data_IF_881556104850
#
_entry.id   IF_881556104850
#
_cell.length_a   1.000
_cell.length_b   1.000
_cell.length_c   1.000
_cell.angle_alpha   90.00
_cell.angle_beta   90.00
_cell.angle_gamma   90.00
#
_symmetry.space_group_name_H-M   'P 1'
#
loop_
_entity.id
_entity.type
_entity.pdbx_description
1 polymer ?
#
# COMPACT_ATOMS: atom_id res chain seq x y z
N UNK A 1 8.74 9.99 0.33
CA UNK A 1 8.01 10.48 0.77
C UNK A 1 6.40 10.05 0.07
N UNK A 2 5.65 9.47 0.06
CA UNK A 2 4.05 9.23 -0.15
C UNK A 2 2.63 10.39 0.12
N UNK A 3 2.23 11.00 -0.19
CA UNK A 3 1.57 11.65 -0.12
C UNK A 3 0.02 10.73 -0.47
N UNK A 4 -1.08 10.84 0.15
CA UNK A 4 -2.48 10.32 0.25
C UNK A 4 -3.05 10.82 -0.63
N UNK A 5 -3.23 12.36 -0.16
CA UNK A 5 -4.19 13.19 -1.30
C UNK A 5 -3.81 13.09 -2.80
N UNK A 6 -2.76 12.54 -3.04
CA UNK A 6 -2.09 12.62 -4.92
C UNK A 6 -2.70 11.51 -5.40
N UNK A 7 -2.93 10.26 -4.16
CA UNK A 7 -3.28 9.00 -5.00
C UNK A 7 -4.59 9.37 -5.00
N UNK A 8 -5.47 9.35 -3.92
CA UNK A 8 -6.68 10.00 -3.68
C UNK A 8 -7.26 10.68 -5.26
N UNK A 9 -6.83 11.98 -5.54
CA UNK A 9 -7.02 12.68 -6.84
C UNK A 9 -6.87 11.97 -7.65
N UNK A 10 -5.49 11.08 -8.08
CA UNK A 10 -5.32 9.83 -9.17
C UNK A 10 -5.89 9.04 -9.35
N UNK A 11 -6.55 8.11 -8.56
CA UNK A 11 -7.52 7.13 -8.29
C UNK A 11 -8.71 7.11 -7.75
N UNK A 12 -9.08 8.19 -7.15
CA UNK A 12 -10.49 8.64 -7.01
C UNK A 12 -10.98 7.39 -5.82
N UNK A 13 -9.97 6.83 -4.95
CA UNK A 13 -10.07 6.15 -3.72
C UNK A 13 -9.57 6.39 -2.54
N UNK A 14 -10.03 6.12 -1.41
CA UNK A 14 -10.11 6.65 -0.04
C UNK A 14 -9.21 6.03 0.59
N UNK A 15 -7.82 6.61 0.43
CA UNK A 15 -6.42 6.22 0.72
C UNK A 15 -6.46 4.82 1.88
N UNK A 16 -6.86 5.70 3.01
CA UNK A 16 -6.93 5.28 4.83
C UNK A 16 -7.87 3.70 4.69
N UNK A 17 -9.29 3.98 3.53
CA UNK A 17 -10.31 2.66 3.44
C UNK A 17 -9.74 1.48 2.58
N UNK A 18 -9.00 2.09 1.87
CA UNK A 18 -8.30 1.02 0.36
C UNK A 18 -7.15 0.20 0.87
N UNK A 19 -6.51 1.36 1.44
CA UNK A 19 -4.82 0.21 2.26
C UNK A 19 -5.00 0.03 3.88
N UNK A 20 -6.53 0.11 3.86
CA UNK A 20 -6.59 -0.16 6.01
C UNK A 20 -5.65 -1.44 6.20
N UNK A 21 -5.70 -2.50 5.36
CA UNK A 21 -5.40 -3.63 5.99
C UNK A 21 -3.85 -4.01 5.36
N UNK A 22 -3.09 -2.65 4.58
CA UNK A 22 -1.91 -2.69 4.11
C UNK A 22 -1.21 -1.46 5.73
N UNK A 23 -1.98 -0.66 6.17
CA UNK A 23 -1.53 -0.07 7.16
C UNK A 23 -1.83 -0.81 8.82
N UNK A 24 -2.63 -1.35 8.45
CA UNK A 24 -2.15 -2.11 9.76
C UNK A 24 -1.21 -3.29 9.83
N UNK A 25 -0.54 -3.82 8.44
CA UNK A 25 1.10 -4.10 8.96
C UNK A 25 1.97 -3.68 8.46
N UNK A 26 1.85 -1.72 8.60
CA UNK A 26 2.76 -1.62 8.39
C UNK A 26 2.94 -0.63 9.76
N UNK A 27 1.99 -0.65 10.97
CA UNK A 27 2.29 -0.22 12.23
C UNK A 27 3.49 -1.17 13.13
N UNK A 28 3.66 -2.34 12.74
CA UNK A 28 4.61 -2.83 13.13
C UNK A 28 6.20 -2.14 12.89
N UNK A 29 6.20 -1.51 11.78
CA UNK A 29 7.43 -1.48 11.11
C UNK A 29 7.53 0.06 11.26
N UNK A 30 6.21 0.73 11.49
CA UNK A 30 5.91 2.36 12.36
C UNK A 30 6.93 2.16 13.45
N UNK A 31 6.42 1.45 14.67
CA UNK A 31 6.88 1.05 15.65
C UNK A 31 8.61 0.54 15.85
N UNK A 32 9.30 -0.08 14.83
CA UNK A 32 10.88 0.08 14.60
C UNK A 32 11.37 1.01 14.16
N UNK A 33 10.87 2.29 14.21
CA UNK A 33 11.60 3.28 13.49
C UNK A 33 11.66 3.03 11.98
N UNK A 34 11.15 1.63 11.24
CA UNK A 34 11.93 2.46 9.69
C UNK A 34 10.35 3.02 8.95
N UNK A 35 10.16 3.48 9.27
CA UNK A 35 8.73 4.01 8.34
C UNK A 35 8.17 5.03 9.37
N UNK A 36 7.57 6.18 8.98
CA UNK A 36 6.92 7.53 9.73
C UNK A 36 5.64 6.96 8.99
N UNK A 37 4.61 6.96 9.67
CA UNK A 37 3.25 6.92 9.35
C UNK A 37 2.23 7.96 10.06
N UNK A 38 2.15 8.69 9.04
CA UNK A 38 1.57 10.18 8.79
C UNK A 38 0.06 9.98 8.52
N UNK A 39 -0.99 10.96 9.13
CA UNK A 39 -2.36 10.93 8.82
C UNK A 39 -2.75 11.01 7.37
N UNK A 40 -1.57 12.03 6.41
CA UNK A 40 -2.02 12.02 4.98
C UNK A 40 -0.83 11.92 4.52
N UNK A 41 0.41 11.03 5.07
CA UNK A 41 1.34 10.65 3.98
C UNK A 41 2.31 9.46 4.80
N UNK A 42 3.23 8.90 3.89
CA UNK A 42 4.44 7.91 4.20
C UNK A 42 5.46 8.16 3.89
N UNK A 43 5.96 8.08 4.95
CA UNK A 43 7.58 8.52 4.65
C UNK A 43 8.49 7.39 5.21
N UNK A 44 9.46 6.87 4.49
CA UNK A 44 9.95 4.99 4.68
C UNK A 44 11.70 6.03 4.87
N UNK A 45 12.24 5.74 6.05
CA UNK A 45 13.39 6.68 6.61
C UNK A 45 14.32 5.28 6.70
N UNK A 46 15.59 6.10 6.61
CA UNK A 46 16.95 5.09 6.16
C UNK A 46 17.21 3.52 6.46
N UNK A 47 16.53 3.24 8.08
CA UNK A 47 16.54 2.01 8.54
C UNK A 47 15.23 1.09 7.45
N UNK A 48 14.39 1.16 6.97
CA UNK A 48 13.30 0.88 6.20
C UNK A 48 13.64 0.47 4.85
N UNK A 49 14.82 1.55 4.23
CA UNK A 49 14.94 1.87 2.91
C UNK A 49 15.06 0.21 1.86
N UNK A 50 16.05 -0.12 3.28
CA UNK A 50 16.30 -1.74 2.70
C UNK A 50 15.13 -2.72 2.45
N UNK A 51 13.88 -2.73 3.06
CA UNK A 51 12.38 -3.34 2.88
C UNK A 51 11.59 -2.39 2.33
N UNK A 52 12.07 -1.68 1.48
CA UNK A 52 11.25 -0.64 0.50
C UNK A 52 10.81 -1.56 -0.20
N UNK A 53 11.51 -2.39 -0.45
CA UNK A 53 10.87 -3.54 -1.52
C UNK A 53 9.40 -4.12 -0.93
N UNK A 54 9.62 -4.76 0.03
CA UNK A 54 8.30 -5.74 1.14
C UNK A 54 7.49 -4.31 1.41
N UNK A 55 7.69 -3.28 1.57
CA UNK A 55 6.74 -2.00 1.75
C UNK A 55 5.71 -1.84 0.74
N UNK A 56 6.48 -1.80 -0.27
CA UNK A 56 5.78 -1.24 -1.49
C UNK A 56 4.79 -2.87 -2.18
N UNK A 57 5.14 -3.73 -2.02
CA UNK A 57 4.16 -5.30 -2.13
C UNK A 57 3.33 -5.71 -1.06
N UNK A 58 3.69 -4.60 -0.05
CA UNK A 58 2.38 -4.19 0.66
C UNK A 58 1.05 -3.62 0.19
N UNK A 59 1.55 -2.58 -0.50
CA UNK A 59 1.18 -1.98 -0.97
C UNK A 59 -0.10 -1.95 -2.13
N UNK A 60 0.89 -2.76 -3.11
CA UNK A 60 0.82 -3.64 -4.28
C UNK A 60 -0.30 -4.76 -4.66
N UNK A 61 -1.61 -3.75 -4.58
CA UNK A 61 -2.83 -4.52 -4.49
C UNK A 61 -3.44 -5.33 -5.74
N UNK A 62 -2.47 -5.34 -7.19
CA UNK A 62 -2.43 -5.61 -8.02
C UNK A 62 -1.80 -7.09 -8.09
N UNK A 63 -1.74 -7.53 -6.77
CA UNK A 63 -1.31 -8.73 -6.31
C UNK A 63 -2.81 -9.30 -5.08
N UNK A 64 -3.78 -8.82 -5.25
CA UNK A 64 -5.03 -9.59 -5.02
C UNK A 64 -5.20 -10.15 -6.57
N UNK A 65 -5.13 -12.02 -6.60
CA UNK A 65 -5.44 -12.41 -7.52
C UNK A 65 -6.51 -12.07 -8.33
N UNK A 66 -6.29 -12.14 -9.71
CA UNK A 66 -7.19 -12.02 -10.60
C UNK A 66 -7.48 -13.56 -10.53
N UNK A 67 -8.60 -14.04 -9.72
CA UNK A 67 -9.71 -14.72 -9.25
C UNK A 67 -10.90 -13.87 -9.87
N UNK A 68 -10.85 -13.82 -10.80
CA UNK A 68 -11.82 -13.83 -11.91
C UNK A 68 -11.21 -14.12 -13.33
N UNK A 69 -10.82 -15.43 -12.97
CA UNK A 69 -10.10 -16.38 -14.25
C UNK A 69 -11.64 -16.55 -15.03
N UNK A 70 -11.66 -15.34 -15.85
CA UNK A 70 -12.67 -15.08 -17.26
C UNK A 70 -12.01 -16.45 -17.96
N UNK A 71 -12.39 -17.68 -17.94
CA UNK A 71 -12.71 -18.73 -18.56
C UNK A 71 -13.69 -17.76 -19.71
N UNK A 72 -13.30 -17.37 -20.71
CA UNK A 72 -14.09 -17.41 -21.87
C UNK A 72 -14.96 -18.49 -22.31
N UNK A 73 -16.26 -18.34 -21.84
CA UNK A 73 -17.03 -19.78 -22.64
C UNK A 73 -17.39 -18.84 -23.73
N UNK A 74 -16.10 -19.67 -24.94
CA UNK A 74 -16.59 -19.43 -26.46
C UNK A 74 -17.58 -20.52 -26.58
N UNK A 75 -18.82 -19.69 -26.80
CA UNK A 75 -19.54 -20.50 -27.36
C UNK A 75 -19.93 -20.74 -29.19
#
# INVERSE_FOLDING_TARGET
MLDFKEIEASFGINFNNYFAESLERLKPLAEDDLISLDASSITVKDGGRLLIRSICMMFDAYLKPSSEIRYSRII
#
